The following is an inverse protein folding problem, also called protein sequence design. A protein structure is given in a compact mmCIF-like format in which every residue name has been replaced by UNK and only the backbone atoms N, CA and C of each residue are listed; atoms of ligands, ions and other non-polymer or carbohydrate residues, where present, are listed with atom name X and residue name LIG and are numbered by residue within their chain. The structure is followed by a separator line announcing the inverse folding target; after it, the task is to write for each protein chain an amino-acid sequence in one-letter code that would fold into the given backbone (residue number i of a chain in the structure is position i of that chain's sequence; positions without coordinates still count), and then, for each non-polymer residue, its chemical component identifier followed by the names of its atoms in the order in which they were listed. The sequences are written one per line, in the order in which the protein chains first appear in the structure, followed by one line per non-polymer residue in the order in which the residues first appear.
data_IF_069734932024
#
_entry.id   IF_069734932024
#
_cell.length_a   1.000
_cell.length_b   1.000
_cell.length_c   1.000
_cell.angle_alpha   90.00
_cell.angle_beta   90.00
_cell.angle_gamma   90.00
#
_symmetry.space_group_name_H-M   'P 1'
#
loop_
_entity.id
_entity.type
_entity.pdbx_description
1 polymer ?
#
# COMPACT_ATOMS: atom_id res chain seq x y z
N UNK A 1 -78.22 -11.58 -8.28
CA UNK A 1 -77.07 -12.26 -8.59
C UNK A 1 -76.10 -11.53 -9.08
N UNK A 2 -74.26 -11.93 -7.91
CA UNK A 2 -73.46 -10.86 -8.15
C UNK A 2 -72.34 -10.70 -9.54
N UNK A 3 -72.36 -9.64 -10.01
CA UNK A 3 -71.15 -9.34 -11.13
C UNK A 3 -70.12 -9.73 -10.16
N UNK A 4 -69.40 -10.74 -11.26
CA UNK A 4 -67.63 -10.37 -11.06
C UNK A 4 -67.15 -9.82 -11.74
N UNK A 5 -66.54 -8.58 -11.16
CA UNK A 5 -65.37 -8.35 -11.30
C UNK A 5 -64.07 -9.02 -10.79
N UNK A 6 -63.50 -9.49 -11.98
CA UNK A 6 -62.17 -10.51 -11.33
C UNK A 6 -61.12 -9.44 -12.04
N UNK A 7 -60.25 -8.68 -11.36
CA UNK A 7 -59.06 -7.58 -11.16
C UNK A 7 -58.03 -8.31 -11.42
N UNK A 8 -57.77 -8.67 -12.78
CA UNK A 8 -56.48 -9.02 -13.05
C UNK A 8 -55.33 -8.34 -12.68
N UNK A 9 -54.72 -8.59 -11.35
CA UNK A 9 -53.67 -7.95 -11.00
C UNK A 9 -51.91 -8.72 -11.91
N UNK A 10 -52.10 -6.99 -13.07
CA UNK A 10 -50.17 -7.45 -13.40
C UNK A 10 -49.65 -7.25 -13.13
N UNK A 11 -48.97 -8.13 -12.41
CA UNK A 11 -47.53 -8.70 -12.12
C UNK A 11 -46.32 -7.90 -12.59
N UNK A 12 -46.07 -6.69 -12.61
CA UNK A 12 -44.78 -6.11 -13.29
C UNK A 12 -43.74 -6.83 -12.51
N UNK A 13 -42.85 -7.55 -12.96
CA UNK A 13 -41.80 -8.29 -12.39
C UNK A 13 -40.41 -7.16 -12.66
N UNK A 14 -40.51 -6.45 -11.78
CA UNK A 14 -39.08 -5.88 -11.71
C UNK A 14 -37.82 -6.86 -12.03
N UNK A 15 -37.16 -7.24 -13.02
CA UNK A 15 -36.20 -8.07 -12.92
C UNK A 15 -35.15 -6.80 -12.49
N UNK A 16 -34.62 -6.63 -11.39
CA UNK A 16 -33.44 -5.89 -11.10
C UNK A 16 -32.40 -6.30 -11.86
N UNK A 17 -32.29 -6.15 -13.44
CA UNK A 17 -30.28 -6.39 -13.35
C UNK A 17 -29.54 -5.88 -12.50
N UNK A 18 -28.91 -6.62 -11.27
CA UNK A 18 -28.00 -6.18 -10.55
C UNK A 18 -26.67 -6.46 -11.76
N UNK A 19 -26.51 -5.28 -12.71
CA UNK A 19 -24.90 -5.59 -13.14
C UNK A 19 -24.33 -5.86 -12.50
N UNK A 20 -23.94 -7.40 -11.75
CA UNK A 20 -22.46 -7.70 -11.25
C UNK A 20 -21.75 -6.65 -12.22
N UNK A 21 -21.01 -5.42 -12.10
CA UNK A 21 -19.98 -4.69 -11.87
C UNK A 21 -19.45 -5.60 -10.51
N UNK A 22 -18.76 -6.73 -11.18
CA UNK A 22 -18.09 -7.44 -9.92
C UNK A 22 -16.45 -6.39 -9.42
N UNK A 23 -17.18 -5.86 -8.36
CA UNK A 23 -16.52 -4.31 -7.58
C UNK A 23 -14.97 -5.13 -7.64
N UNK A 24 -14.37 -4.68 -8.73
CA UNK A 24 -12.77 -4.71 -8.55
C UNK A 24 -12.47 -3.86 -7.89
N UNK A 25 -12.51 -4.35 -6.46
CA UNK A 25 -11.48 -3.81 -5.22
C UNK A 25 -10.38 -3.41 -6.00
N UNK A 26 -10.20 -1.90 -6.02
CA UNK A 26 -9.01 -1.09 -5.96
C UNK A 26 -8.30 -0.99 -5.05
N UNK A 27 -7.37 -1.86 -4.52
CA UNK A 27 -6.57 -2.27 -3.53
C UNK A 27 -5.05 -2.03 -3.68
N UNK A 28 -4.61 -1.33 -2.50
CA UNK A 28 -2.88 -1.79 -1.97
C UNK A 28 -2.73 -2.31 -1.55
N UNK A 29 -1.91 -3.90 -2.20
CA UNK A 29 -1.41 -4.84 -1.47
C UNK A 29 0.50 -4.67 -0.76
N UNK A 30 0.49 -5.06 0.09
CA UNK A 30 1.79 -4.41 1.01
C UNK A 30 2.19 -6.08 0.89
N UNK A 31 3.92 -6.13 0.66
CA UNK A 31 4.43 -7.67 0.92
C UNK A 31 5.82 -7.16 1.62
N UNK A 32 5.85 -7.43 2.79
CA UNK A 32 7.62 -7.13 3.44
C UNK A 32 8.09 -8.46 3.82
N UNK A 33 9.34 -8.21 3.38
CA UNK A 33 10.38 -9.35 3.62
C UNK A 33 11.63 -8.70 4.58
N UNK A 34 12.59 -9.29 4.86
CA UNK A 34 13.86 -8.86 5.86
C UNK A 34 14.46 -8.19 4.79
N UNK A 35 14.72 -8.19 3.08
CA UNK A 35 15.68 -7.66 2.48
C UNK A 35 13.81 -6.99 1.04
N UNK A 36 13.03 -6.64 1.21
CA UNK A 36 12.14 -6.04 0.16
C UNK A 36 10.87 -6.06 1.03
N UNK A 37 10.22 -4.13 -0.03
CA UNK A 37 8.71 -3.90 0.42
C UNK A 37 8.51 -4.17 -0.84
N UNK A 38 6.95 -4.81 -1.15
CA UNK A 38 6.62 -5.09 -2.52
C UNK A 38 4.95 -4.30 -2.25
N UNK A 39 4.55 -3.40 -2.80
CA UNK A 39 3.56 -2.54 -2.92
C UNK A 39 3.13 -3.22 -4.49
N UNK A 40 1.62 -3.37 -4.27
CA UNK A 40 1.11 -4.19 -5.61
C UNK A 40 -0.73 -3.06 -5.54
N UNK A 41 -0.85 -2.58 -6.61
CA UNK A 41 -2.06 -2.51 -7.12
C UNK A 41 -2.93 -3.08 -7.37
N UNK A 42 -4.51 -3.23 -7.54
CA UNK A 42 -5.35 -4.01 -8.14
C UNK A 42 -5.90 -3.07 -9.12
N UNK A 43 -5.44 -2.13 -10.04
CA UNK A 43 -5.95 -1.70 -10.82
C UNK A 43 -5.53 -0.44 -12.02
N UNK A 44 -5.53 -0.58 -13.38
CA UNK A 44 -4.88 0.68 -13.56
C UNK A 44 -5.39 1.28 -13.58
N UNK A 45 -6.64 1.79 -13.02
CA UNK A 45 -7.92 2.96 -12.92
C UNK A 45 -8.44 2.67 -11.89
N UNK A 46 -7.98 4.03 -10.84
CA UNK A 46 -8.88 3.67 -9.86
C UNK A 46 -9.33 5.67 -10.07
N UNK A 47 -10.15 5.49 -8.95
CA UNK A 47 -10.28 7.33 -8.47
C UNK A 47 -8.73 7.98 -8.31
N UNK A 48 -8.76 8.93 -7.81
CA UNK A 48 -8.28 9.99 -7.60
C UNK A 48 -6.55 9.59 -7.13
N UNK A 49 -7.08 8.93 -6.26
CA UNK A 49 -5.59 8.38 -5.44
C UNK A 49 -6.01 7.02 -4.46
N UNK A 50 -5.13 5.82 -4.19
CA UNK A 50 -4.91 5.00 -3.36
C UNK A 50 -4.27 5.60 -2.24
N UNK A 51 -4.75 5.15 -1.20
CA UNK A 51 -3.76 5.37 0.05
C UNK A 51 -4.01 3.64 1.59
N UNK A 52 -2.88 3.78 1.63
CA UNK A 52 -2.46 2.69 2.72
C UNK A 52 -1.41 3.24 3.84
N UNK A 53 -2.16 2.98 5.15
CA UNK A 53 -1.56 3.78 6.55
C UNK A 53 -1.48 2.27 7.32
N UNK A 54 -1.11 1.84 7.90
CA UNK A 54 -0.60 0.96 9.51
C UNK A 54 0.43 1.96 10.10
N UNK A 55 0.94 1.16 10.92
CA UNK A 55 1.65 1.67 12.16
C UNK A 55 3.63 1.98 11.48
N UNK A 56 3.84 1.21 10.46
CA UNK A 56 5.37 1.32 9.50
C UNK A 56 4.99 1.88 8.72
N UNK A 57 3.87 2.50 7.91
CA UNK A 57 3.42 2.31 6.54
C UNK A 57 2.81 3.82 6.37
N UNK A 58 3.05 4.69 5.43
CA UNK A 58 2.19 5.60 4.90
C UNK A 58 2.24 5.81 3.40
N UNK A 59 1.89 5.24 2.87
CA UNK A 59 1.89 4.76 1.16
C UNK A 59 0.60 5.37 0.35
N UNK A 60 0.40 6.42 -0.39
CA UNK A 60 -0.15 7.33 -1.20
C UNK A 60 0.16 7.05 -2.63
N UNK A 61 -0.71 6.36 -3.71
CA UNK A 61 -0.31 6.15 -4.90
C UNK A 61 -1.54 7.14 -6.10
N UNK A 62 -1.29 8.15 -6.71
CA UNK A 62 -2.10 8.83 -7.67
C UNK A 62 -2.26 8.60 -8.56
N UNK A 63 -3.54 8.63 -9.38
CA UNK A 63 -3.43 8.03 -10.89
C UNK A 63 -2.85 9.21 -11.91
N UNK A 64 -2.41 9.25 -12.69
CA UNK A 64 -2.11 10.60 -13.53
C UNK A 64 -2.71 10.47 -14.56
N UNK A 65 -3.19 9.06 -15.74
CA UNK A 65 -3.30 9.25 -16.43
C UNK A 65 -2.36 8.29 -17.51
N UNK A 66 -2.95 7.45 -18.40
CA UNK A 66 -1.64 6.84 -19.46
C UNK A 66 -1.13 6.18 -18.70
N UNK A 67 -1.11 5.85 -17.88
CA UNK A 67 -0.85 4.44 -17.02
C UNK A 67 1.00 4.71 -15.96
N UNK A 68 0.60 6.52 -15.99
CA UNK A 68 1.41 6.90 -14.89
C UNK A 68 0.78 7.04 -13.69
N UNK A 69 2.01 6.81 -12.60
CA UNK A 69 1.57 7.11 -11.02
C UNK A 69 2.35 7.70 -10.75
N UNK A 70 2.03 8.89 -9.51
CA UNK A 70 2.59 9.59 -8.62
C UNK A 70 2.75 8.85 -7.53
N UNK A 71 4.65 7.99 -6.77
CA UNK A 71 3.98 7.45 -5.52
C UNK A 71 4.56 8.42 -5.02
N UNK A 72 3.56 8.38 -3.53
CA UNK A 72 4.39 8.82 -1.82
C UNK A 72 4.24 8.17 -0.96
N UNK A 73 5.64 7.31 -1.07
CA UNK A 73 5.75 5.87 0.30
C UNK A 73 6.43 6.27 1.34
N UNK A 74 6.03 5.99 2.41
CA UNK A 74 6.85 6.48 4.05
C UNK A 74 6.99 5.31 4.84
N UNK A 75 8.32 4.85 4.63
CA UNK A 75 8.42 4.03 5.55
C UNK A 75 8.97 4.41 7.04
N UNK A 76 8.55 3.84 8.43
CA UNK A 76 8.52 3.97 9.52
C UNK A 76 9.25 3.06 10.39
N UNK A 77 10.50 3.40 10.72
CA UNK A 77 10.82 1.98 11.98
C UNK A 77 10.07 2.74 13.08
N UNK A 78 9.76 0.78 14.02
CA UNK A 78 9.01 1.21 15.51
C UNK A 78 10.23 1.65 16.46
N UNK A 79 8.83 2.57 17.71
CA UNK A 79 9.55 3.54 18.19
C UNK A 79 11.08 3.16 19.13
N UNK A 80 11.87 3.86 19.26
CA UNK A 80 12.80 3.65 20.41
C UNK A 80 11.81 3.77 21.92
N UNK A 81 11.72 2.43 22.20
CA UNK A 81 11.37 2.38 24.05
C UNK A 81 11.36 3.51 24.70
N UNK A 82 10.86 4.05 24.76
CA UNK A 82 10.62 6.15 25.80
C UNK A 82 11.33 4.38 27.31
N UNK A 83 12.54 5.59 27.06
CA UNK A 83 13.47 4.91 28.68
C UNK A 83 12.31 5.14 29.63
N UNK A 84 12.32 3.92 30.71
CA UNK A 84 11.22 4.30 31.81
C UNK A 84 11.84 5.29 32.82
N UNK A 85 10.86 7.13 32.81
CA UNK A 85 11.09 7.86 33.58
C UNK A 85 10.96 9.57 32.51
N UNK A 86 10.46 8.73 30.97
CA UNK A 86 9.92 10.38 30.10
C UNK A 86 8.65 10.76 30.54
N UNK A 87 8.41 11.71 31.90
CA UNK A 87 7.45 12.18 31.91
C UNK A 87 7.52 13.48 31.15
N UNK A 88 6.23 13.60 30.11
CA UNK A 88 5.10 14.55 29.48
C UNK A 88 5.30 14.07 28.10
N UNK A 89 3.71 14.03 27.17
CA UNK A 89 3.48 13.89 26.41
C UNK A 89 4.05 14.15 24.97
N UNK A 90 5.17 14.00 25.10
CA UNK A 90 5.88 13.73 23.53
C UNK A 90 5.49 12.77 22.72
N UNK A 91 5.15 13.08 20.96
CA UNK A 91 4.73 12.80 19.99
C UNK A 91 5.87 11.79 20.15
N UNK A 92 5.53 10.56 19.82
CA UNK A 92 6.90 9.58 19.36
C UNK A 92 7.63 9.60 18.36
N UNK A 93 9.20 10.00 18.80
CA UNK A 93 10.30 10.15 18.67
C UNK A 93 10.37 8.79 17.17
N UNK A 94 10.69 8.74 16.01
CA UNK A 94 10.39 8.43 15.26
C UNK A 94 12.36 8.37 14.47
N UNK A 95 12.47 7.68 15.32
CA UNK A 95 14.30 7.59 14.58
C UNK A 95 13.74 6.61 13.49
N UNK A 96 14.17 8.43 12.27
CA UNK A 96 14.25 7.17 10.94
C UNK A 96 13.32 6.72 10.75
N UNK A 97 12.69 7.32 9.29
CA UNK A 97 11.35 7.90 8.34
C UNK A 97 12.45 8.29 6.89
N UNK A 98 12.20 6.53 6.12
CA UNK A 98 12.87 6.57 4.45
C UNK A 98 11.55 7.27 4.02
N UNK A 99 11.08 8.22 2.83
CA UNK A 99 10.74 8.43 2.26
C UNK A 99 11.21 8.23 0.55
N UNK A 100 10.27 8.03 -0.02
CA UNK A 100 10.18 7.49 -1.37
C UNK A 100 8.74 8.25 -2.29
N UNK A 101 9.71 9.35 -2.97
CA UNK A 101 8.33 9.86 -4.03
C UNK A 101 8.92 10.06 -5.46
N UNK A 102 8.15 9.41 -6.11
CA UNK A 102 8.65 9.20 -7.53
C UNK A 102 7.41 9.22 -8.30
N UNK A 103 7.47 9.55 -9.48
CA UNK A 103 6.41 9.14 -10.77
C UNK A 103 6.86 8.38 -11.55
N UNK A 104 6.16 7.39 -11.87
CA UNK A 104 6.42 6.13 -12.84
C UNK A 104 5.32 5.81 -13.62
N UNK A 105 5.87 4.94 -15.04
CA UNK A 105 4.73 4.25 -16.24
C UNK A 105 4.72 3.28 -15.55
N UNK A 106 3.74 2.27 -15.17
CA UNK A 106 3.32 0.94 -14.85
C UNK A 106 2.75 0.31 -16.11
N UNK A 107 3.77 -0.92 -17.01
CA UNK A 107 3.25 -1.67 -17.17
C UNK A 107 2.69 -2.91 -16.30
N UNK A 108 1.42 -3.65 -17.17
CA UNK A 108 0.84 -4.92 -16.44
C UNK A 108 1.53 -6.00 -15.85
N UNK A 109 1.40 -5.88 -14.63
CA UNK A 109 2.66 -7.19 -14.08
C UNK A 109 3.89 -7.16 -14.24
N UNK A 110 4.61 -5.92 -14.53
CA UNK A 110 5.86 -5.64 -14.50
C UNK A 110 5.96 -4.78 -13.12
N UNK A 111 7.41 -5.41 -12.29
CA UNK A 111 7.81 -4.86 -10.91
C UNK A 111 8.64 -4.14 -11.44
N UNK A 112 8.33 -2.66 -10.87
CA UNK A 112 9.21 -1.28 -11.05
C UNK A 112 10.18 -1.40 -9.80
N UNK A 113 11.48 -1.14 -9.61
CA UNK A 113 11.96 -0.40 -8.35
C UNK A 113 11.81 0.96 -8.13
N UNK A 114 11.00 1.04 -6.76
CA UNK A 114 11.13 2.53 -6.08
C UNK A 114 12.09 3.49 -5.96
N UNK A 115 13.00 2.21 -5.25
CA UNK A 115 13.96 2.55 -4.58
C UNK A 115 14.45 1.76 -3.56
N UNK A 116 15.67 1.77 -2.97
CA UNK A 116 16.41 0.90 -1.77
C UNK A 116 17.00 1.76 -0.52
N UNK A 117 17.18 1.09 0.51
CA UNK A 117 17.85 1.72 1.70
C UNK A 117 19.23 0.77 1.68
N UNK A 118 20.31 0.76 1.82
CA UNK A 118 21.33 0.20 2.05
C UNK A 118 22.27 0.83 3.13
N UNK A 119 22.66 -0.29 4.32
CA UNK A 119 23.57 -0.04 5.15
C UNK A 119 24.31 -0.94 5.20
N UNK A 120 25.66 0.05 5.11
CA UNK A 120 27.67 -1.07 5.80
C UNK A 120 27.61 -0.53 6.98
N UNK A 121 28.05 -1.55 7.88
CA UNK A 121 28.65 -1.30 9.11
C UNK A 121 29.56 -2.13 8.98
N UNK A 122 30.81 -2.03 10.14
CA UNK A 122 31.93 -2.55 10.27
C UNK A 122 32.25 -2.47 11.88
N UNK A 123 32.68 -3.64 12.31
CA UNK A 123 33.02 -3.87 14.25
C UNK A 123 34.24 -4.55 14.32
N UNK A 124 35.19 -3.84 14.74
CA UNK A 124 36.41 -4.02 15.45
C UNK A 124 36.52 -4.89 16.28
N UNK A 125 36.62 -6.03 16.74
CA UNK A 125 36.62 -6.44 18.04
C UNK A 125 38.15 -6.66 18.86
N UNK A 126 38.23 -6.29 20.44
CA UNK A 126 39.54 -6.26 20.61
C UNK A 126 40.34 -7.36 20.57
N UNK A 127 40.49 -8.73 19.71
CA UNK A 127 41.23 -9.72 19.52
C UNK A 127 42.22 -9.22 18.03
N UNK A 128 41.59 -7.62 17.66
CA UNK A 128 41.43 -7.15 15.75
C UNK A 128 40.61 -8.18 14.65
N UNK A 129 39.97 -8.79 14.96
CA UNK A 129 38.89 -9.51 14.26
C UNK A 129 37.95 -8.24 13.58
N UNK A 130 37.76 -7.89 12.48
CA UNK A 130 36.74 -6.86 11.64
C UNK A 130 35.55 -7.91 11.32
N UNK A 131 34.19 -7.45 11.74
CA UNK A 131 33.18 -8.00 11.43
C UNK A 131 32.59 -6.57 10.45
N UNK A 132 32.33 -7.29 9.58
CA UNK A 132 31.53 -6.41 8.51
C UNK A 132 29.80 -6.78 8.38
N UNK A 133 29.16 -5.78 8.99
CA UNK A 133 27.83 -6.40 8.54
C UNK A 133 26.79 -5.60 6.80
N UNK A 134 26.28 -6.18 5.93
CA UNK A 134 25.90 -5.57 4.95
C UNK A 134 24.57 -5.72 5.12
N UNK A 135 23.50 -4.56 4.78
CA UNK A 135 22.08 -5.05 5.01
C UNK A 135 21.57 -4.34 3.56
N UNK A 136 20.37 -4.90 2.62
CA UNK A 136 20.08 -3.83 1.74
C UNK A 136 18.46 -4.20 1.87
N UNK A 137 17.63 -3.17 1.37
CA UNK A 137 16.12 -3.21 1.51
C UNK A 137 15.72 -2.26 0.31
N UNK A 138 14.69 -3.23 -0.69
CA UNK A 138 14.51 -2.53 -1.71
C UNK A 138 12.80 -2.70 -2.09
N UNK A 139 12.51 -1.09 -2.61
CA UNK A 139 11.36 -0.86 -2.24
C UNK A 139 10.40 -1.00 -3.88
N UNK A 140 9.66 -1.88 -4.23
CA UNK A 140 9.10 -1.94 -5.78
C UNK A 140 7.61 -1.94 -5.73
N UNK A 141 6.99 -1.48 -6.91
CA UNK A 141 6.13 -1.34 -7.23
C UNK A 141 5.42 -2.10 -8.48
N UNK A 142 4.31 -2.67 -8.07
CA UNK A 142 3.75 -3.83 -9.37
C UNK A 142 1.95 -3.54 -9.31
N UNK A 143 1.60 -3.16 -11.05
CA UNK A 143 -0.21 -3.32 -11.19
C UNK A 143 0.06 -4.97 -11.25
N UNK A 144 -0.91 -4.69 -10.95
CA UNK A 144 -1.73 -6.47 -10.78
C UNK A 144 -2.84 -6.82 -12.07
N UNK A 145 -3.68 -5.64 -11.99
CA UNK A 145 -4.84 -6.22 -12.95
C UNK A 145 -5.87 -7.11 -12.94
#
# INVERSE_FOLDING_TARGET
MKSTLMIMVLSMLFITLNSNAQDRQTEIYLYETATSVDIKISASLFGEELTFKDQKHDITIRNMGEDTFDVDAKFFRHSIESLPGSETGAEPEFAFSNQIMTSLKLVPHEKVILGGIESWSSNTQEDGTVTETQSKKVFTLERLD
#
